data_IF_659697256667
#
_entry.id   IF_659697256667
#
_cell.length_a   1.000
_cell.length_b   1.000
_cell.length_c   1.000
_cell.angle_alpha   90.00
_cell.angle_beta   90.00
_cell.angle_gamma   90.00
#
_symmetry.space_group_name_H-M   'P 1'
#
loop_
_entity.id
_entity.type
_entity.pdbx_description
1 polymer ?
#
# COMPACT_ATOMS: atom_id res chain seq x y z
N UNK A 1 34.13 -16.76 -29.90
CA UNK A 1 32.87 -17.43 -30.24
C UNK A 1 33.72 -18.71 -30.20
N UNK A 2 33.56 -19.50 -29.04
CA UNK A 2 33.46 -20.98 -28.32
C UNK A 2 32.71 -21.62 -28.71
N UNK A 3 33.04 -22.77 -29.72
CA UNK A 3 32.12 -23.65 -30.01
C UNK A 3 33.02 -24.80 -28.70
N UNK A 4 32.13 -25.67 -28.04
CA UNK A 4 32.19 -27.28 -27.17
C UNK A 4 31.99 -28.01 -28.50
N UNK A 5 32.53 -28.96 -29.04
CA UNK A 5 32.36 -30.21 -29.27
C UNK A 5 32.17 -31.60 -29.34
N UNK A 6 31.03 -31.88 -28.41
CA UNK A 6 30.77 -33.46 -28.13
C UNK A 6 30.71 -34.02 -29.17
N UNK A 7 31.06 -34.91 -29.36
CA UNK A 7 31.87 -35.96 -30.16
C UNK A 7 30.83 -37.26 -29.39
N UNK A 8 29.31 -37.67 -29.95
CA UNK A 8 28.72 -39.03 -30.18
C UNK A 8 28.81 -39.86 -31.60
N UNK A 9 29.59 -41.29 -30.86
CA UNK A 9 29.70 -42.46 -31.68
C UNK A 9 28.36 -42.45 -32.83
N UNK A 10 28.29 -41.99 -33.82
CA UNK A 10 27.41 -42.36 -35.01
C UNK A 10 27.19 -41.23 -36.02
N UNK A 11 28.47 -40.57 -36.58
CA UNK A 11 28.09 -40.15 -38.58
C UNK A 11 27.50 -38.74 -38.35
N UNK A 12 26.83 -37.70 -37.28
CA UNK A 12 25.90 -36.77 -37.61
C UNK A 12 26.64 -35.84 -36.77
N UNK A 13 27.17 -34.46 -37.32
CA UNK A 13 27.70 -33.40 -36.53
C UNK A 13 26.18 -32.57 -36.66
N UNK A 14 25.70 -32.47 -35.37
CA UNK A 14 24.73 -31.95 -34.86
C UNK A 14 25.73 -30.45 -34.46
N UNK A 15 25.87 -29.57 -35.40
CA UNK A 15 26.07 -28.25 -34.61
C UNK A 15 24.56 -27.45 -33.81
N UNK A 16 24.78 -27.66 -33.22
CA UNK A 16 24.12 -26.65 -32.14
C UNK A 16 24.42 -25.25 -32.24
N UNK A 17 24.01 -24.41 -32.90
CA UNK A 17 24.39 -22.95 -32.78
C UNK A 17 23.85 -22.25 -31.45
N UNK A 18 24.31 -22.03 -30.55
CA UNK A 18 23.95 -21.57 -29.35
C UNK A 18 23.74 -19.82 -30.30
N UNK A 19 22.91 -19.66 -30.34
CA UNK A 19 22.73 -17.89 -31.04
C UNK A 19 22.61 -16.85 -30.10
N UNK A 20 23.88 -16.64 -29.85
CA UNK A 20 23.93 -15.52 -29.04
C UNK A 20 23.47 -14.01 -29.68
N UNK A 21 22.06 -13.83 -28.61
CA UNK A 21 20.90 -12.32 -29.51
C UNK A 21 22.06 -11.29 -29.55
N UNK A 22 22.12 -10.66 -30.75
CA UNK A 22 23.03 -9.38 -30.96
C UNK A 22 22.37 -8.66 -29.77
N UNK A 23 23.95 -7.64 -29.36
CA UNK A 23 23.74 -6.98 -28.24
C UNK A 23 22.10 -5.80 -28.84
N UNK A 24 22.02 -5.46 -29.95
CA UNK A 24 21.05 -4.11 -30.23
C UNK A 24 19.76 -4.98 -29.91
N UNK A 25 19.63 -5.88 -29.99
CA UNK A 25 17.90 -7.27 -30.30
C UNK A 25 17.87 -7.06 -28.39
N UNK A 26 18.95 -7.42 -27.46
CA UNK A 26 18.87 -7.05 -26.00
C UNK A 26 18.56 -5.61 -25.79
N UNK A 27 18.91 -4.69 -26.75
CA UNK A 27 18.80 -3.46 -25.71
C UNK A 27 17.44 -3.09 -26.13
N UNK A 28 16.71 -3.31 -27.43
CA UNK A 28 15.44 -3.06 -27.98
C UNK A 28 14.48 -4.23 -26.61
N UNK A 29 14.77 -5.23 -26.87
CA UNK A 29 13.71 -5.76 -25.92
C UNK A 29 13.80 -5.67 -24.58
N UNK A 30 15.03 -4.69 -23.81
CA UNK A 30 14.72 -4.25 -22.86
C UNK A 30 13.77 -3.16 -22.56
N UNK A 31 14.35 -1.74 -23.80
CA UNK A 31 13.12 -1.09 -24.08
C UNK A 31 12.06 -1.25 -23.96
N UNK A 32 11.54 -2.44 -24.52
CA UNK A 32 10.07 -2.89 -24.81
C UNK A 32 9.81 -3.65 -23.71
N UNK A 33 10.31 -4.14 -22.70
CA UNK A 33 9.82 -4.77 -21.42
C UNK A 33 9.69 -3.45 -20.34
N UNK A 34 10.51 -2.77 -20.39
CA UNK A 34 9.89 -1.07 -19.87
C UNK A 34 9.19 -0.06 -20.19
N UNK A 35 8.72 0.21 -21.43
CA UNK A 35 7.61 0.49 -21.93
C UNK A 35 6.27 -0.44 -21.42
N UNK A 36 6.52 -1.82 -21.65
CA UNK A 36 4.81 -2.69 -21.16
C UNK A 36 5.11 -2.61 -19.31
N UNK A 37 6.31 -2.71 -19.00
CA UNK A 37 6.25 -2.11 -17.07
C UNK A 37 5.61 -1.19 -17.08
N UNK A 38 5.97 0.29 -17.65
CA UNK A 38 5.38 1.16 -17.12
C UNK A 38 3.74 1.23 -17.82
N UNK A 39 3.60 1.39 -18.98
CA UNK A 39 2.15 0.60 -19.37
C UNK A 39 1.17 -0.09 -18.46
N UNK A 40 1.81 -0.77 -18.06
CA UNK A 40 0.87 -2.09 -17.10
C UNK A 40 0.94 -0.98 -15.93
N UNK A 41 1.62 -0.39 -15.45
CA UNK A 41 1.16 0.54 -14.26
C UNK A 41 0.94 1.75 -14.35
N UNK A 42 0.99 2.40 -15.23
CA UNK A 42 -0.16 3.53 -15.32
C UNK A 42 -1.27 3.12 -15.67
N UNK A 43 -1.87 2.12 -16.40
CA UNK A 43 -3.26 1.73 -16.49
C UNK A 43 -3.94 0.49 -15.72
N UNK A 44 -3.15 0.23 -14.88
CA UNK A 44 -3.65 -0.71 -13.62
C UNK A 44 -3.47 -0.04 -12.45
N UNK A 45 -2.37 0.19 -12.31
CA UNK A 45 -1.25 0.06 -10.85
C UNK A 45 -1.69 1.22 -10.05
N UNK A 46 -1.73 2.09 -10.85
CA UNK A 46 -1.59 3.74 -10.61
C UNK A 46 -3.05 4.08 -10.40
N UNK A 47 -4.30 4.16 -11.13
CA UNK A 47 -5.40 4.10 -10.42
C UNK A 47 -5.57 3.69 -9.30
N UNK A 48 -5.30 1.91 -9.00
CA UNK A 48 -5.81 1.34 -7.79
C UNK A 48 -5.07 1.49 -6.97
N UNK A 49 -3.90 2.32 -7.31
CA UNK A 49 -3.24 2.94 -5.97
C UNK A 49 -4.23 4.45 -5.24
N UNK A 50 -4.50 5.54 -6.54
CA UNK A 50 -5.09 6.59 -6.19
C UNK A 50 -6.37 6.50 -5.83
N UNK A 51 -7.60 5.09 -5.62
CA UNK A 51 -8.31 5.10 -5.83
C UNK A 51 -8.77 4.05 -4.88
N UNK A 52 -8.18 3.29 -4.42
CA UNK A 52 -8.39 2.18 -2.94
C UNK A 52 -9.33 2.23 -2.45
N UNK A 53 -10.18 1.14 -2.83
CA UNK A 53 -11.45 1.47 -2.09
C UNK A 53 -12.52 2.26 -2.53
N UNK A 54 -12.38 3.23 -3.06
CA UNK A 54 -13.35 4.47 -3.58
C UNK A 54 -13.78 3.95 -4.66
N UNK A 55 -15.20 4.69 -5.34
CA UNK A 55 -15.62 4.42 -6.44
C UNK A 55 -15.45 5.35 -7.01
N UNK A 56 -15.96 5.31 -8.65
CA UNK A 56 -15.73 6.34 -9.58
C UNK A 56 -16.51 7.82 -9.57
N UNK A 57 -17.44 7.44 -8.83
CA UNK A 57 -18.24 8.83 -8.10
C UNK A 57 -18.24 9.77 -7.18
N UNK A 58 -17.38 8.82 -5.92
CA UNK A 58 -16.41 8.97 -4.52
C UNK A 58 -15.47 9.91 -5.08
N UNK A 59 -14.76 9.84 -6.00
CA UNK A 59 -13.81 10.22 -6.48
C UNK A 59 -14.12 11.56 -7.32
N UNK A 60 -15.19 11.80 -7.80
CA UNK A 60 -15.52 12.86 -8.76
C UNK A 60 -16.34 13.80 -7.80
N UNK A 61 -16.95 13.34 -6.65
CA UNK A 61 -17.74 14.50 -5.95
C UNK A 61 -16.70 15.25 -4.82
N UNK A 62 -17.58 16.62 -5.13
CA UNK A 62 -16.54 17.13 -4.10
C UNK A 62 -16.55 17.04 -2.27
N UNK A 63 -15.41 16.73 -1.42
CA UNK A 63 -15.53 16.60 -0.22
C UNK A 63 -14.73 18.09 0.55
N UNK A 64 -15.30 17.65 1.60
CA UNK A 64 -14.85 18.92 2.94
C UNK A 64 -13.28 19.44 2.29
N UNK A 65 -12.89 20.61 2.10
CA UNK A 65 -11.73 21.19 1.94
C UNK A 65 -11.49 21.15 0.11
N UNK A 66 -12.08 20.79 -0.24
CA UNK A 66 -11.76 20.86 -1.94
C UNK A 66 -11.68 21.94 -2.28
N UNK A 67 -12.81 23.15 -2.05
CA UNK A 67 -12.28 24.85 -2.44
C UNK A 67 -11.07 25.19 -2.44
N UNK A 68 -10.89 24.74 -1.27
CA UNK A 68 -9.55 25.91 -0.86
C UNK A 68 -7.99 26.22 -1.68
N UNK A 69 -7.85 24.80 -2.76
CA UNK A 69 -7.01 25.23 -3.74
C UNK A 69 -7.16 24.40 -4.98
N UNK A 70 -7.97 24.84 -5.95
CA UNK A 70 -8.00 24.39 -7.40
C UNK A 70 -7.20 23.96 -8.43
N UNK A 71 -5.57 24.02 -7.87
CA UNK A 71 -4.48 23.49 -8.98
C UNK A 71 -3.90 22.29 -7.99
N UNK A 72 -3.66 21.59 -7.87
CA UNK A 72 -3.01 20.93 -6.39
C UNK A 72 -2.95 19.52 -7.81
N UNK A 73 -1.33 19.28 -8.27
CA UNK A 73 -0.43 18.61 -9.19
C UNK A 73 -1.19 16.92 -8.30
N UNK A 74 -0.95 16.38 -7.55
CA UNK A 74 -1.35 15.29 -7.19
C UNK A 74 -2.95 15.05 -5.89
N UNK A 75 -3.38 14.09 -6.43
CA UNK A 75 -5.12 13.88 -5.52
C UNK A 75 -4.93 12.20 -5.90
N UNK A 76 -5.22 11.85 -4.45
CA UNK A 76 -5.72 10.59 -4.27
C UNK A 76 -7.06 10.08 -3.69
N UNK A 77 -7.89 9.64 -3.44
CA UNK A 77 -9.33 9.12 -3.07
C UNK A 77 -9.35 7.90 -2.44
N UNK A 78 -9.45 7.18 -1.25
CA UNK A 78 -9.20 5.84 -1.26
C UNK A 78 -10.78 6.24 0.36
N UNK A 79 -11.45 5.32 0.40
CA UNK A 79 -12.27 4.79 1.05
C UNK A 79 -12.68 3.69 1.50
N UNK A 80 -12.91 3.34 2.72
CA UNK A 80 -13.40 2.27 3.15
C UNK A 80 -14.94 2.01 3.69
N UNK A 81 -15.94 0.82 4.18
CA UNK A 81 -16.70 0.69 4.69
C UNK A 81 -16.41 0.43 6.09
N UNK A 82 -16.67 1.00 7.54
CA UNK A 82 -16.58 0.38 8.79
C UNK A 82 -18.33 -0.12 9.21
N UNK A 83 -18.27 -1.33 9.99
CA UNK A 83 -19.57 -1.29 10.92
C UNK A 83 -19.38 -0.77 11.59
N UNK A 84 -19.39 0.25 12.27
CA UNK A 84 -19.70 1.19 13.05
C UNK A 84 -20.61 2.78 12.60
N UNK A 85 -20.59 3.50 13.75
CA UNK A 85 -21.64 4.92 13.55
C UNK A 85 -20.21 6.08 13.34
N UNK A 86 -20.47 7.10 12.89
CA UNK A 86 -19.57 7.70 12.63
C UNK A 86 -18.86 8.34 13.80
N UNK A 87 -19.76 8.33 15.47
CA UNK A 87 -19.37 8.85 16.66
C UNK A 87 -18.38 7.24 17.35
N UNK A 88 -18.42 5.95 16.94
CA UNK A 88 -17.51 5.40 17.07
C UNK A 88 -16.14 5.12 16.56
N UNK A 89 -16.53 5.87 15.28
CA UNK A 89 -15.17 5.98 14.37
C UNK A 89 -14.38 6.87 14.73
N UNK A 90 -14.80 8.34 15.20
CA UNK A 90 -14.42 9.64 15.26
C UNK A 90 -13.77 9.76 16.00
N UNK A 91 -13.46 8.99 17.44
CA UNK A 91 -12.46 9.37 18.79
C UNK A 91 -11.23 8.60 17.58
N UNK A 92 -10.84 7.64 17.20
CA UNK A 92 -10.10 6.96 16.16
C UNK A 92 -8.87 8.38 15.37
N UNK A 93 -9.75 8.56 14.50
CA UNK A 93 -9.65 9.34 13.26
C UNK A 93 -8.45 10.49 13.91
N UNK A 94 -9.61 11.38 15.16
CA UNK A 94 -9.13 12.46 16.08
C UNK A 94 -7.90 12.14 17.04
N UNK A 95 -7.38 11.37 17.78
CA UNK A 95 -6.41 11.16 18.25
C UNK A 95 -5.04 10.77 17.51
N UNK A 96 -5.24 10.40 16.05
CA UNK A 96 -4.50 9.41 15.67
C UNK A 96 -3.31 10.87 15.36
N UNK A 97 -2.00 10.38 14.74
CA UNK A 97 -1.16 10.96 14.20
C UNK A 97 0.37 11.10 14.78
N UNK A 98 1.28 11.33 14.23
CA UNK A 98 2.55 10.84 14.73
C UNK A 98 2.78 11.79 15.91
N UNK A 99 3.83 11.25 16.88
CA UNK A 99 3.87 11.66 18.49
C UNK A 99 2.89 11.70 19.04
N UNK A 100 1.69 11.09 18.75
CA UNK A 100 0.30 10.87 19.38
C UNK A 100 0.32 9.65 20.14
N UNK A 101 -0.92 8.79 19.03
CA UNK A 101 -1.17 7.56 19.27
C UNK A 101 -0.63 6.72 17.82
N UNK A 102 -0.11 7.41 17.11
CA UNK A 102 0.16 6.21 15.79
C UNK A 102 -0.94 6.63 14.63
N UNK A 103 -0.80 6.01 13.75
CA UNK A 103 -1.23 6.19 12.63
C UNK A 103 -1.92 4.48 12.45
N UNK A 104 -2.24 3.68 13.24
CA UNK A 104 -2.81 2.68 13.23
C UNK A 104 -2.39 1.53 11.93
N UNK A 105 -1.21 2.53 11.70
CA UNK A 105 -0.32 1.46 10.18
C UNK A 105 0.59 0.92 10.68
N UNK A 106 1.60 1.08 10.04
CA UNK A 106 3.01 0.00 9.81
C UNK A 106 3.30 0.38 10.93
N UNK A 107 3.97 0.56 12.39
CA UNK A 107 4.09 0.89 13.50
C UNK A 107 5.90 1.00 13.01
N UNK A 108 6.78 -0.16 12.52
CA UNK A 108 7.77 -0.14 11.88
C UNK A 108 7.84 1.00 10.82
N UNK A 109 6.96 1.51 10.21
CA UNK A 109 7.74 2.76 9.05
C UNK A 109 7.94 3.58 9.97
N UNK A 110 7.19 3.95 11.47
CA UNK A 110 6.51 5.01 11.84
C UNK A 110 7.91 5.08 12.77
N UNK A 111 8.64 4.10 12.93
CA UNK A 111 9.84 3.78 13.90
C UNK A 111 11.24 3.52 13.47
N UNK A 112 11.17 3.97 11.75
CA UNK A 112 12.11 3.74 11.06
C UNK A 112 13.32 5.70 11.64
N UNK A 113 12.25 6.54 11.97
CA UNK A 113 12.30 7.99 12.03
C UNK A 113 12.07 8.46 13.77
N UNK A 114 11.99 7.44 14.34
CA UNK A 114 11.01 7.65 15.95
C UNK A 114 12.36 7.47 17.40
N UNK A 115 12.95 8.26 18.07
CA UNK A 115 13.71 8.14 18.85
C UNK A 115 13.13 7.14 19.95
N UNK A 116 11.92 6.88 20.05
CA UNK A 116 11.23 6.30 21.20
C UNK A 116 9.96 5.13 20.99
N UNK A 117 10.13 4.86 19.43
CA UNK A 117 9.18 3.73 19.27
C UNK A 117 7.92 4.06 19.43
N UNK A 118 7.02 4.50 18.17
CA UNK A 118 5.67 4.48 18.83
C UNK A 118 5.04 2.99 18.48
N UNK A 119 4.02 2.84 19.36
CA UNK A 119 2.82 1.58 19.16
C UNK A 119 1.47 2.20 18.68
N UNK A 120 1.09 1.49 17.93
CA UNK A 120 -0.18 2.12 17.87
C UNK A 120 -0.98 1.92 18.65
N UNK A 121 -2.48 3.45 19.66
CA UNK A 121 -2.64 2.71 20.50
C UNK A 121 -3.54 1.53 20.22
N UNK A 122 -4.22 0.83 20.96
CA UNK A 122 -5.38 -0.28 21.02
C UNK A 122 -6.65 0.27 21.21
N UNK A 123 -6.95 1.42 22.12
CA UNK A 123 -7.96 2.18 22.82
C UNK A 123 -8.09 3.56 22.95
N UNK A 124 -8.91 4.23 23.02
CA UNK A 124 -9.08 5.79 23.02
C UNK A 124 -8.22 6.27 24.54
N UNK A 125 -7.47 7.44 23.87
CA UNK A 125 -6.98 8.38 24.99
C UNK A 125 -7.38 9.66 24.84
N UNK A 126 -7.44 9.73 26.34
CA UNK A 126 -8.37 11.08 26.70
C UNK A 126 -7.58 12.23 26.60
N UNK A 127 -5.99 12.13 26.85
CA UNK A 127 -4.93 12.99 26.32
C UNK A 127 -4.90 13.76 24.89
N UNK A 128 -5.77 12.65 23.84
CA UNK A 128 -5.50 13.30 22.52
C UNK A 128 -7.03 13.76 22.19
N UNK A 129 -8.11 13.87 23.02
CA UNK A 129 -9.25 14.12 22.82
C UNK A 129 -9.96 15.52 22.42
N UNK A 130 -8.62 16.87 22.73
CA UNK A 130 -8.96 18.08 22.96
C UNK A 130 -8.04 18.48 22.43
N UNK A 131 -8.62 19.27 21.29
CA UNK A 131 -7.97 20.03 19.92
C UNK A 131 -8.61 20.97 19.36
N UNK A 132 -7.90 22.21 19.08
CA UNK A 132 -8.96 22.98 18.40
C UNK A 132 -8.15 23.52 16.77
N UNK A 133 -8.78 24.22 16.14
CA UNK A 133 -8.72 24.46 14.99
C UNK A 133 -7.29 25.26 14.87
N UNK A 134 -6.01 24.82 14.13
CA UNK A 134 -4.86 25.86 13.90
C UNK A 134 -3.58 24.81 14.67
N UNK A 135 -4.23 24.17 15.80
CA UNK A 135 -3.25 23.11 16.05
C UNK A 135 -2.10 22.69 15.29
N UNK A 136 -1.18 22.15 15.46
CA UNK A 136 -0.03 21.47 14.87
C UNK A 136 -0.14 20.05 14.76
N UNK A 137 -0.06 19.32 14.37
CA UNK A 137 -0.28 17.53 13.52
C UNK A 137 1.32 17.71 13.23
N UNK A 138 1.69 16.94 13.82
CA UNK A 138 3.00 16.58 12.88
C UNK A 138 2.83 15.57 12.30
N UNK A 139 3.30 15.40 11.19
CA UNK A 139 3.21 14.23 10.28
C UNK A 139 4.01 12.99 10.09
N UNK A 140 5.33 13.65 9.83
CA UNK A 140 6.62 12.54 10.07
C UNK A 140 7.77 13.84 11.14
N UNK A 141 9.06 12.67 11.16
CA UNK A 141 9.74 13.64 12.07
C UNK A 141 10.04 14.90 10.98
N UNK A 142 10.08 14.96 9.92
CA UNK A 142 10.32 16.28 8.74
C UNK A 142 9.19 16.69 8.14
N UNK A 143 8.31 16.64 8.49
CA UNK A 143 6.63 17.45 7.88
C UNK A 143 6.02 18.02 8.92
N UNK A 144 5.38 19.02 8.88
CA UNK A 144 4.04 19.04 10.24
C UNK A 144 2.98 19.89 9.63
N UNK A 145 1.99 19.46 9.91
CA UNK A 145 0.50 20.35 9.41
C UNK A 145 -0.39 20.91 10.57
N UNK A 146 -1.60 21.24 9.80
CA UNK A 146 -2.49 21.95 11.05
C UNK A 146 -3.69 21.63 10.99
N UNK A 147 -4.48 21.21 12.01
CA UNK A 147 -5.76 21.04 11.56
C UNK A 147 -6.67 22.56 11.09
N UNK A 148 -6.86 22.13 9.98
CA UNK A 148 -7.56 23.16 9.53
C UNK A 148 -9.03 23.62 9.24
N UNK A 149 -9.64 22.56 9.64
CA UNK A 149 -10.85 22.62 10.18
C UNK A 149 -11.54 20.73 10.36
N UNK A 150 -12.39 20.95 11.74
CA UNK A 150 -12.76 20.34 12.31
C UNK A 150 -14.88 20.18 12.34
N UNK A 151 -15.11 18.80 12.15
CA UNK A 151 -16.76 19.26 12.37
C UNK A 151 -16.14 17.49 12.71
N UNK A 152 -17.34 17.80 14.50
CA UNK A 152 -17.02 16.57 14.90
C UNK A 152 -18.40 15.78 13.99
N UNK A 153 -17.78 14.27 14.13
CA UNK A 153 -18.30 13.12 13.50
C UNK A 153 -18.67 13.08 12.02
N UNK A 154 -18.41 13.69 11.27
CA UNK A 154 -17.73 14.11 10.15
C UNK A 154 -16.90 14.19 9.21
N UNK A 155 -16.03 15.22 9.74
CA UNK A 155 -14.68 15.38 9.07
C UNK A 155 -13.44 16.34 9.64
N UNK A 156 -12.40 15.98 9.21
CA UNK A 156 -11.03 16.54 9.78
C UNK A 156 -10.23 16.81 8.68
N UNK A 157 -9.61 17.67 8.81
CA UNK A 157 -9.22 18.43 7.52
C UNK A 157 -7.64 18.97 8.28
N UNK A 158 -6.49 18.43 7.79
CA UNK A 158 -4.98 18.91 8.36
C UNK A 158 -4.75 19.71 6.71
N UNK A 159 -4.03 20.98 7.20
CA UNK A 159 -3.14 21.63 6.04
C UNK A 159 -2.04 21.50 6.28
N UNK A 160 -0.92 21.88 5.41
CA UNK A 160 0.23 22.35 5.27
C UNK A 160 0.08 24.01 5.59
N UNK A 161 1.49 24.14 6.45
CA UNK A 161 1.09 25.76 6.91
C UNK A 161 1.82 26.64 6.18
N UNK A 162 0.88 27.59 5.77
CA UNK A 162 0.79 28.68 5.02
C UNK A 162 2.17 29.34 4.76
N UNK A 163 2.75 29.18 2.91
CA UNK A 163 3.86 29.32 3.01
C UNK A 163 4.89 28.36 2.51
N UNK A 164 4.51 27.02 3.13
CA UNK A 164 4.80 25.56 2.55
C UNK A 164 3.89 25.20 1.53
N UNK A 165 4.64 24.42 0.70
CA UNK A 165 3.95 23.92 -0.99
C UNK A 165 2.47 23.64 -0.04
N UNK A 166 1.17 23.80 -0.97
CA UNK A 166 -0.35 23.53 -0.49
C UNK A 166 -0.49 22.17 -0.79
N UNK A 167 -0.76 21.93 0.50
CA UNK A 167 -1.23 20.15 1.08
C UNK A 167 -2.40 20.30 1.83
N UNK A 168 -3.21 19.16 1.62
CA UNK A 168 -4.11 19.18 2.05
C UNK A 168 -4.98 17.37 2.57
N UNK A 169 -5.10 17.15 3.55
CA UNK A 169 -5.25 15.93 4.09
C UNK A 169 -6.72 15.75 4.70
N UNK A 170 -7.77 14.98 4.08
CA UNK A 170 -9.09 15.21 4.44
C UNK A 170 -9.62 13.78 5.16
N UNK A 171 -10.22 13.73 5.71
CA UNK A 171 -10.63 11.99 6.12
C UNK A 171 -12.02 12.69 6.84
N UNK A 172 -13.30 12.28 6.19
CA UNK A 172 -14.57 11.92 5.51
C UNK A 172 -15.04 11.03 6.43
N UNK A 173 -16.85 11.10 6.88
CA UNK A 173 -17.38 10.26 7.27
C UNK A 173 -18.97 10.81 7.16
N UNK A 174 -19.36 9.74 6.23
CA UNK A 174 -20.23 9.54 5.36
C UNK A 174 -21.80 8.11 5.73
N UNK A 175 -22.33 8.14 6.82
CA UNK A 175 -22.95 7.52 7.12
C UNK A 175 -24.06 6.72 6.15
N UNK A 176 -23.99 5.43 6.10
CA UNK A 176 -24.99 4.49 5.36
C UNK A 176 -25.99 4.22 5.55
N UNK A 177 -25.64 3.82 6.59
CA UNK A 177 -27.14 3.41 7.35
C UNK A 177 -27.05 3.18 8.61
N UNK A 178 -27.48 2.53 9.89
CA UNK A 178 -27.36 2.88 11.22
C UNK A 178 -26.35 2.47 11.80
N UNK A 179 -25.74 1.14 11.08
CA UNK A 179 -24.79 0.34 11.52
C UNK A 179 -23.25 0.78 11.10
N UNK A 180 -22.92 1.24 9.98
CA UNK A 180 -22.24 1.44 8.69
C UNK A 180 -21.64 2.71 8.43
N UNK A 181 -20.57 3.03 8.45
CA UNK A 181 -20.33 3.97 7.69
C UNK A 181 -19.18 4.28 6.62
N UNK A 182 -19.14 5.12 5.92
CA UNK A 182 -18.39 5.36 4.75
C UNK A 182 -17.62 5.86 5.10
N UNK A 183 -15.95 5.52 5.54
CA UNK A 183 -14.97 6.59 6.05
C UNK A 183 -14.39 6.95 4.72
N UNK A 184 -13.94 8.00 4.02
CA UNK A 184 -13.07 9.01 3.24
C UNK A 184 -12.16 9.31 3.38
N UNK A 185 -11.06 9.21 2.55
CA UNK A 185 -9.48 9.87 2.67
C UNK A 185 -9.13 10.71 1.74
N UNK A 186 -8.83 11.70 1.75
CA UNK A 186 -8.42 12.38 0.32
C UNK A 186 -7.11 13.35 0.61
N UNK A 187 -6.31 12.83 -0.14
CA UNK A 187 -4.52 14.00 0.14
C UNK A 187 -4.80 14.34 -1.54
N UNK A 188 -4.21 15.92 -1.42
CA UNK A 188 -4.26 16.41 -2.22
C UNK A 188 -2.36 17.41 -2.30
N UNK A 189 -1.56 17.44 -3.09
CA UNK A 189 -0.54 18.58 -2.72
C UNK A 189 -0.37 19.41 -3.83
N UNK A 190 1.04 19.92 -4.26
CA UNK A 190 1.56 20.09 -5.44
C UNK A 190 3.12 19.31 -4.98
N UNK A 191 3.59 19.56 -6.35
CA UNK A 191 5.09 18.87 -6.12
C UNK A 191 6.26 20.11 -6.01
N UNK A 192 7.21 20.05 -5.31
CA UNK A 192 8.53 20.95 -5.84
C UNK A 192 9.12 20.94 -7.11
N UNK A 193 8.56 20.96 -8.33
CA UNK A 193 8.72 21.37 -9.25
C UNK A 193 10.31 21.80 -9.67
N UNK A 194 10.61 22.86 -8.53
CA UNK A 194 11.75 23.67 -9.43
C UNK A 194 12.83 23.19 -8.54
N UNK A 195 12.99 21.82 -7.76
CA UNK A 195 13.81 21.73 -6.81
C UNK A 195 13.90 20.57 -6.52
N UNK A 196 14.64 19.56 -6.60
CA UNK A 196 14.83 18.02 -7.63
C UNK A 196 15.26 17.61 -6.45
N UNK A 197 15.68 17.87 -4.99
CA UNK A 197 16.03 16.91 -3.68
C UNK A 197 14.76 17.10 -2.93
N UNK A 198 13.90 18.04 -3.23
CA UNK A 198 12.30 17.51 -2.83
C UNK A 198 11.40 17.28 -3.41
N UNK A 199 11.51 17.39 -4.85
CA UNK A 199 10.59 16.60 -5.67
C UNK A 199 11.00 15.31 -5.88
N UNK A 200 12.18 14.99 -5.67
CA UNK A 200 12.72 13.20 -5.32
C UNK A 200 11.68 12.66 -3.63
N UNK A 201 11.66 13.45 -2.96
CA UNK A 201 10.89 12.97 -1.90
C UNK A 201 9.75 13.21 -2.03
N UNK A 202 8.63 14.35 -2.81
CA UNK A 202 7.71 14.14 -2.91
C UNK A 202 6.92 12.66 -4.12
N UNK A 203 7.68 12.90 -4.69
CA UNK A 203 7.62 11.31 -5.84
C UNK A 203 7.69 10.24 -4.84
N UNK A 204 8.52 10.07 -3.83
CA UNK A 204 8.73 9.06 -2.77
C UNK A 204 7.79 8.80 -2.22
N UNK A 205 7.52 9.98 -1.10
CA UNK A 205 6.08 10.25 -0.44
C UNK A 205 4.85 9.65 -1.09
N UNK A 206 4.32 10.18 -2.35
CA UNK A 206 3.29 9.91 -3.10
C UNK A 206 3.53 8.49 -3.51
N UNK A 207 4.67 7.42 -4.31
CA UNK A 207 4.66 6.19 -4.23
C UNK A 207 4.66 5.43 -2.74
N UNK A 208 4.71 6.14 -1.71
CA UNK A 208 4.43 5.12 -0.08
C UNK A 208 2.89 5.47 0.45
N UNK A 209 2.30 6.26 0.09
CA UNK A 209 1.49 7.30 0.52
C UNK A 209 0.14 6.04 0.30
N UNK A 210 -0.05 5.57 -0.33
CA UNK A 210 -1.03 4.24 -1.01
C UNK A 210 -0.69 3.19 -0.28
N UNK A 211 0.36 2.67 0.43
CA UNK A 211 0.53 1.83 1.49
C UNK A 211 0.17 2.09 3.11
N UNK A 212 0.59 3.72 3.33
CA UNK A 212 -0.09 4.27 4.73
C UNK A 212 -1.36 4.29 4.91
N UNK A 213 -1.96 4.96 3.84
CA UNK A 213 -3.44 5.65 3.73
C UNK A 213 -4.00 4.15 3.86
N UNK A 214 -3.82 2.92 2.96
CA UNK A 214 -4.51 2.16 2.88
C UNK A 214 -4.72 1.64 4.28
N UNK A 215 -3.40 1.04 4.90
CA UNK A 215 -2.95 0.15 6.06
C UNK A 215 -4.02 1.38 7.45
N UNK A 216 -4.26 2.72 7.11
CA UNK A 216 -4.76 3.39 8.42
C UNK A 216 -5.79 3.45 8.37
N UNK A 217 -6.68 3.73 7.07
CA UNK A 217 -8.05 3.60 6.58
C UNK A 217 -8.62 1.19 7.63
N UNK A 218 -7.48 0.38 6.87
CA UNK A 218 -7.64 -0.64 7.48
C UNK A 218 -7.49 -0.69 9.18
N UNK A 219 -6.75 -0.17 9.76
CA UNK A 219 -6.26 -0.19 11.40
C UNK A 219 -7.44 0.89 12.19
N UNK A 220 -8.20 1.65 11.32
CA UNK A 220 -9.22 2.27 12.01
C UNK A 220 -10.50 1.21 12.38
N UNK A 221 -10.62 0.81 10.82
CA UNK A 221 -11.71 -0.04 10.58
C UNK A 221 -11.48 -1.38 11.69
N UNK A 222 -10.47 -1.77 11.91
CA UNK A 222 -10.07 -2.93 12.69
C UNK A 222 -10.36 -2.83 14.20
N UNK A 223 -9.78 -1.59 14.67
CA UNK A 223 -10.16 -0.93 15.83
C UNK A 223 -12.25 -0.71 16.66
N UNK A 224 -12.34 -0.40 15.22
CA UNK A 224 -13.87 -0.12 15.66
C UNK A 224 -14.46 -1.51 15.89
N UNK A 225 -14.07 -2.38 14.71
CA UNK A 225 -14.66 -3.91 14.80
C UNK A 225 -14.40 -4.48 15.53
N UNK A 226 -13.00 -3.93 16.37
CA UNK A 226 -13.03 -5.38 17.51
C UNK A 226 -11.87 -6.57 16.75
N UNK A 227 -11.01 -6.00 15.28
CA UNK A 227 -10.54 -6.93 14.45
C UNK A 227 -9.15 -6.38 14.35
N UNK A 228 -8.34 -6.12 15.64
CA UNK A 228 -6.93 -5.40 15.56
C UNK A 228 -6.00 -6.41 15.39
N UNK A 229 -5.10 -6.26 14.24
CA UNK A 229 -4.44 -7.63 13.49
C UNK A 229 -3.45 -7.29 14.63
N UNK A 230 -2.53 -8.33 14.46
CA UNK A 230 -1.12 -8.47 15.81
C UNK A 230 -0.62 -7.84 15.05
N UNK A 231 0.77 -6.91 15.84
CA UNK A 231 1.81 -6.49 14.96
C UNK A 231 2.77 -7.25 14.26
N UNK A 232 2.85 -8.70 14.64
CA UNK A 232 3.69 -9.76 13.87
C UNK A 232 3.20 -9.36 12.58
N UNK A 233 1.58 -9.74 12.40
CA UNK A 233 0.72 -9.88 11.17
C UNK A 233 1.51 -8.75 10.16
N UNK A 234 1.39 -7.39 10.74
CA UNK A 234 1.70 -6.36 10.10
C UNK A 234 2.85 -6.14 9.60
N UNK A 235 3.98 -6.44 10.23
CA UNK A 235 5.43 -7.16 10.04
C UNK A 235 5.65 -7.74 8.84
N UNK A 236 4.85 -8.53 9.40
CA UNK A 236 5.09 -9.56 8.09
C UNK A 236 4.73 -9.48 6.99
N UNK A 237 3.71 -8.59 6.72
CA UNK A 237 2.92 -7.95 5.44
C UNK A 237 4.29 -6.66 5.07
N UNK A 238 4.87 -5.71 5.61
CA UNK A 238 5.60 -4.99 5.54
C UNK A 238 6.54 -5.57 4.63
N UNK A 239 7.35 -6.73 5.52
CA UNK A 239 8.41 -7.40 4.96
C UNK A 239 8.81 -8.06 3.60
N UNK A 240 7.44 -8.99 3.18
CA UNK A 240 6.65 -8.91 2.13
C UNK A 240 6.81 -8.20 0.95
N UNK A 241 6.17 -6.29 1.61
CA UNK A 241 6.57 -5.97 -0.05
C UNK A 241 8.10 -5.62 0.07
N UNK A 242 8.80 -5.27 0.88
CA UNK A 242 10.34 -5.23 0.82
C UNK A 242 10.80 -6.40 0.28
N UNK A 243 10.77 -7.45 0.64
CA UNK A 243 11.54 -8.53 -0.28
C UNK A 243 10.64 -8.65 -1.44
N UNK A 244 9.76 -8.43 -2.10
CA UNK A 244 9.20 -8.40 -3.51
C UNK A 244 9.57 -7.23 -4.20
N UNK A 245 9.91 -5.99 -3.11
CA UNK A 245 10.36 -4.98 -3.82
C UNK A 245 12.18 -4.98 -4.54
N UNK A 246 12.55 -6.19 -3.57
CA UNK A 246 14.42 -6.06 -4.19
C UNK A 246 14.79 -7.48 -4.66
N UNK A 247 13.64 -8.73 -4.94
CA UNK A 247 13.69 -9.25 -5.99
C UNK A 247 13.09 -8.58 -7.05
N UNK A 248 12.39 -7.92 -7.10
CA UNK A 248 12.31 -6.77 -8.58
C UNK A 248 13.43 -6.38 -8.95
N UNK A 249 14.19 -5.77 -8.26
CA UNK A 249 15.38 -4.97 -8.25
C UNK A 249 16.36 -6.03 -8.78
N UNK A 250 16.64 -6.64 -8.00
CA UNK A 250 17.31 -7.91 -8.46
C UNK A 250 17.04 -8.25 -9.93
N UNK A 251 15.75 -8.94 -10.34
CA UNK A 251 15.78 -9.45 -11.31
C UNK A 251 15.96 -8.27 -12.49
N UNK A 252 15.66 -7.26 -12.15
CA UNK A 252 15.97 -5.85 -12.98
C UNK A 252 17.62 -5.75 -13.57
N UNK A 253 18.37 -6.06 -12.48
CA UNK A 253 19.87 -6.08 -12.48
C UNK A 253 20.21 -6.74 -13.21
N UNK A 254 20.10 -8.22 -12.75
CA UNK A 254 20.54 -9.43 -13.53
C UNK A 254 20.15 -9.15 -14.71
N UNK A 255 19.32 -9.09 -15.63
CA UNK A 255 18.70 -8.56 -17.21
C UNK A 255 19.84 -7.77 -17.31
N UNK A 256 20.21 -6.92 -16.91
CA UNK A 256 21.26 -5.75 -17.84
C UNK A 256 22.44 -6.62 -17.67
N UNK A 257 22.74 -7.37 -16.66
CA UNK A 257 24.42 -7.88 -16.60
C UNK A 257 24.37 -9.54 -17.11
N UNK A 258 23.41 -10.12 -17.33
CA UNK A 258 23.39 -11.77 -17.65
C UNK A 258 22.58 -11.74 -19.31
N UNK A 259 23.47 -12.26 -19.87
CA UNK A 259 22.79 -12.69 -21.11
C UNK A 259 21.29 -13.70 -21.57
N UNK A 260 20.66 -13.08 -21.82
CA UNK A 260 19.26 -13.82 -21.77
C UNK A 260 19.37 -14.72 -22.40
N UNK A 261 18.64 -15.88 -21.05
CA UNK A 261 18.14 -17.28 -21.85
C UNK A 261 16.71 -17.45 -21.15
N UNK A 262 15.80 -17.46 -22.54
CA UNK A 262 14.36 -17.29 -22.18
C UNK A 262 13.58 -18.17 -21.36
N UNK A 263 14.43 -19.26 -21.44
CA UNK A 263 13.25 -20.16 -20.31
C UNK A 263 13.24 -19.53 -19.08
N UNK A 264 14.05 -19.10 -18.22
CA UNK A 264 14.76 -18.31 -16.90
C UNK A 264 13.49 -17.23 -16.69
N UNK A 265 12.91 -16.75 -17.98
CA UNK A 265 12.71 -15.34 -17.27
C UNK A 265 10.59 -15.60 -17.26
N UNK A 266 10.79 -16.80 -17.91
CA UNK A 266 8.92 -17.14 -18.06
C UNK A 266 8.43 -17.42 -17.07
N UNK A 267 9.48 -18.59 -16.19
CA UNK A 267 9.16 -17.99 -14.70
C UNK A 267 9.10 -17.29 -13.65
N UNK A 268 10.21 -16.26 -13.67
CA UNK A 268 10.15 -15.39 -13.42
C UNK A 268 9.22 -14.22 -13.01
N UNK A 269 8.56 -13.61 -14.13
CA UNK A 269 7.38 -13.33 -14.90
C UNK A 269 5.99 -14.02 -14.11
N UNK A 270 5.84 -15.07 -14.49
CA UNK A 270 4.44 -15.68 -13.98
C UNK A 270 4.73 -15.92 -12.25
N UNK A 271 5.85 -16.03 -11.88
CA UNK A 271 5.79 -16.12 -10.21
C UNK A 271 5.50 -14.41 -9.72
N UNK A 272 6.36 -13.41 -10.09
CA UNK A 272 6.47 -11.85 -9.73
C UNK A 272 4.65 -11.54 -10.35
N UNK A 273 4.17 -12.07 -11.06
CA UNK A 273 3.11 -11.61 -11.41
C UNK A 273 1.60 -12.14 -10.98
N UNK A 274 2.20 -13.31 -10.84
CA UNK A 274 1.36 -14.47 -9.92
C UNK A 274 0.90 -14.05 -8.33
N UNK A 275 2.15 -13.51 -7.42
CA UNK A 275 2.44 -13.10 -6.03
C UNK A 275 1.85 -11.33 -5.79
N UNK A 276 1.87 -10.66 -7.18
CA UNK A 276 1.76 -8.95 -7.22
C UNK A 276 -0.14 -9.56 -6.93
N UNK A 277 -1.02 -10.04 -8.29
CA UNK A 277 -2.28 -9.95 -8.26
C UNK A 277 -2.73 -11.07 -7.30
N UNK A 278 -1.57 -11.59 -6.19
CA UNK A 278 -2.73 -12.51 -5.23
C UNK A 278 -2.67 -11.12 -4.09
N UNK A 279 -1.55 -10.86 -3.54
CA UNK A 279 -1.05 -9.46 -2.97
C UNK A 279 -2.48 -8.48 -3.22
N UNK A 280 -2.81 -8.19 -3.95
CA UNK A 280 -3.48 -6.93 -4.27
C UNK A 280 -4.38 -7.30 -4.08
N UNK A 281 -4.90 -8.57 -4.60
CA UNK A 281 -6.52 -8.73 -4.50
C UNK A 281 -7.13 -9.24 -3.29
N UNK A 282 -5.77 -10.38 -2.52
CA UNK A 282 -6.33 -10.78 -1.28
C UNK A 282 -5.56 -9.86 -0.26
N UNK A 283 -6.45 -8.87 0.44
CA UNK A 283 -5.76 -8.49 1.96
C UNK A 283 -5.41 -9.69 2.10
N UNK A 284 -3.92 -9.69 3.03
CA UNK A 284 -3.19 -11.05 3.45
C UNK A 284 -4.28 -11.47 4.86
N UNK A 285 -5.02 -12.83 4.26
CA UNK A 285 -5.80 -13.62 5.24
C UNK A 285 -4.74 -14.90 5.64
N UNK A 286 -3.64 -14.84 6.79
CA UNK A 286 -2.90 -15.74 6.56
C UNK A 286 -3.36 -16.86 7.67
N UNK A 287 -4.67 -16.88 7.92
CA UNK A 287 -5.72 -17.29 8.38
C UNK A 287 -6.21 -19.12 7.09
N UNK A 288 -6.16 -18.31 5.92
CA UNK A 288 -6.58 -19.53 4.91
C UNK A 288 -5.59 -20.05 4.51
N UNK A 289 -4.55 -19.46 4.49
CA UNK A 289 -2.83 -20.33 4.18
C UNK A 289 -2.39 -21.59 4.82
N UNK A 290 -3.08 -21.14 6.50
CA UNK A 290 -2.92 -22.32 7.29
C UNK A 290 -4.09 -23.51 7.24
N UNK A 291 -4.85 -23.22 7.21
CA UNK A 291 -6.04 -24.64 6.36
C UNK A 291 -5.72 -25.03 5.31
N UNK A 292 -5.36 -24.39 4.30
CA UNK A 292 -5.47 -25.04 3.48
C UNK A 292 -3.72 -25.82 3.18
N UNK A 293 -2.40 -25.47 4.14
CA UNK A 293 -1.56 -26.08 3.93
C UNK A 293 -1.57 -27.19 5.11
N UNK A 294 -2.72 -27.13 5.83
CA UNK A 294 -3.06 -28.75 6.81
C UNK A 294 -3.60 -29.08 5.96
N UNK A 295 -4.63 -29.17 5.36
CA UNK A 295 -5.51 -30.11 4.46
C UNK A 295 -4.98 -30.96 3.33
N UNK A 296 -3.39 -30.56 3.07
CA UNK A 296 -2.41 -30.98 1.99
C UNK A 296 -1.40 -32.05 2.87
N UNK A 297 -1.39 -32.21 4.11
CA UNK A 297 -0.95 -33.47 5.25
C UNK A 297 -2.09 -34.46 5.53
N UNK A 298 -2.72 -35.49 4.65
CA UNK A 298 -3.38 -35.86 5.37
C UNK A 298 -3.68 -36.41 6.79
N UNK A 299 -4.02 -35.81 7.83
CA UNK A 299 -4.48 -36.08 9.07
C UNK A 299 -5.01 -34.98 9.48
N UNK A 300 -6.61 -35.09 9.66
CA UNK A 300 -7.53 -34.61 10.47
C UNK A 300 -9.05 -34.78 10.04
N UNK A 301 -9.98 -35.80 10.44
CA UNK A 301 -11.13 -35.83 10.25
C UNK A 301 -11.97 -34.40 10.21
N UNK A 302 -12.69 -34.54 9.05
CA UNK A 302 -13.81 -32.99 9.40
C UNK A 302 -15.08 -33.35 10.50
N UNK A 303 -15.08 -33.06 11.75
CA UNK A 303 -16.39 -32.81 12.18
C UNK A 303 -17.09 -32.10 12.05
N UNK A 304 -18.48 -32.11 11.46
CA UNK A 304 -19.59 -31.03 10.81
C UNK A 304 -20.22 -29.97 12.33
N UNK A 305 -20.30 -29.15 12.22
CA UNK A 305 -20.77 -27.87 12.60
C UNK A 305 -22.13 -27.80 13.08
N UNK A 306 -22.16 -28.88 14.46
CA UNK A 306 -23.86 -28.91 14.26
C UNK A 306 -23.90 -29.83 15.91
N UNK A 307 -23.40 -29.01 17.05
CA UNK A 307 -23.26 -28.73 18.17
C UNK A 307 -22.43 -27.83 19.06
N UNK A 308 -23.29 -26.30 18.94
CA UNK A 308 -23.13 -25.24 20.02
C UNK A 308 -24.90 -25.06 20.49
N UNK A 309 -25.43 -25.64 20.57
CA UNK A 309 -26.38 -25.52 21.53
C UNK A 309 -26.62 -25.74 22.71
N UNK A 310 -27.15 -25.09 23.86
CA UNK A 310 -27.10 -25.20 25.05
C UNK A 310 -26.07 -25.36 25.50
N UNK A 311 -25.64 -24.74 27.20
CA UNK A 311 -25.85 -24.87 28.12
C UNK A 311 -25.52 -23.66 28.92
N UNK A 312 -26.18 -22.77 29.44
CA UNK A 312 -26.19 -21.85 30.85
C UNK A 312 -24.81 -21.03 31.11
#
# INVERSE_FOLDING_TARGET
>A
MNDIIIQHKRGGKIRMRLFTTPKKARVLAFLALIGLVMAAYTLWARPYQLHWGATNEEVKQAIPGDESNPHLEFFATRAITIAGTPEEIWPWLVQMGYGRVGYYGYDILENLGSPQGIRSADRILLEFEHFTVGDGVPISPVADMVFHAIEPDRYIIWAGKTGVVPSSFTWALYPLDAGHTRLASRIRWSYHLAQPGLLTLDLFTEFTDHLAVRKILQGVKGRVENQIKPMAQQNIEFAVYVLAALIFLATLLLSLIRPLAWGRWLVGLAGGSGMAHHLVRTGIDLERCWVGASCSLGAARCIPPDLYAKTT
#
